data_IF_841447543662
#
_entry.id   IF_841447543662
#
_cell.length_a   1.000
_cell.length_b   1.000
_cell.length_c   1.000
_cell.angle_alpha   90.00
_cell.angle_beta   90.00
_cell.angle_gamma   90.00
#
_symmetry.space_group_name_H-M   'P 1'
#
loop_
_entity.id
_entity.type
_entity.pdbx_description
1 polymer ?
#
# COMPACT_ATOMS: atom_id res chain seq x y z
N UNK A 1 -8.11 -18.41 10.30
CA UNK A 1 -6.99 -17.40 9.90
C UNK A 1 -6.04 -18.30 9.48
N UNK A 2 -5.68 -18.03 8.19
CA UNK A 2 -4.40 -18.88 8.31
C UNK A 2 -3.13 -18.77 8.32
N UNK A 3 -2.07 -19.56 9.00
CA UNK A 3 -0.83 -19.17 9.99
C UNK A 3 -0.09 -18.76 9.17
N UNK A 4 0.04 -18.99 7.35
CA UNK A 4 0.67 -19.04 6.48
C UNK A 4 1.42 -17.50 6.85
N UNK A 5 2.95 -17.33 7.05
CA UNK A 5 3.91 -15.76 6.81
C UNK A 5 4.08 -16.02 5.82
N UNK A 6 3.53 -14.81 5.13
CA UNK A 6 3.59 -14.49 3.29
C UNK A 6 4.88 -13.14 3.48
N UNK A 7 4.65 -12.48 4.54
CA UNK A 7 5.73 -11.12 4.73
C UNK A 7 6.83 -11.88 5.59
N UNK A 8 7.94 -12.04 5.68
CA UNK A 8 8.86 -12.41 6.89
C UNK A 8 10.24 -11.40 6.65
N UNK A 9 10.57 -10.41 7.58
CA UNK A 9 11.58 -9.59 7.34
C UNK A 9 12.22 -9.49 8.93
N UNK A 10 13.82 -9.87 9.21
CA UNK A 10 14.71 -10.02 9.96
C UNK A 10 15.73 -8.97 10.02
N UNK A 11 15.80 -8.26 11.33
CA UNK A 11 16.63 -7.23 11.56
C UNK A 11 16.78 -6.35 10.16
N UNK A 12 16.15 -5.58 9.46
CA UNK A 12 16.20 -5.31 8.23
C UNK A 12 16.83 -3.94 8.18
N UNK A 13 18.03 -3.65 7.63
CA UNK A 13 18.83 -2.32 7.52
C UNK A 13 19.24 -1.85 6.09
N UNK A 14 18.20 -0.80 5.91
CA UNK A 14 18.19 -0.40 4.70
C UNK A 14 18.70 1.22 4.37
N UNK A 15 19.76 1.66 3.29
CA UNK A 15 19.97 3.37 3.58
C UNK A 15 20.30 3.50 1.95
N UNK A 16 19.53 5.03 1.83
CA UNK A 16 20.09 5.83 0.76
C UNK A 16 21.30 6.75 0.96
N UNK A 17 21.90 6.20 -0.04
CA UNK A 17 23.09 7.29 0.20
C UNK A 17 23.80 7.28 2.06
N UNK A 18 23.72 8.28 2.49
CA UNK A 18 24.46 8.18 3.91
C UNK A 18 23.47 8.14 4.77
N UNK A 19 21.69 8.26 4.57
CA UNK A 19 20.67 8.03 5.13
C UNK A 19 20.52 6.69 5.34
N UNK A 20 20.31 6.21 6.42
CA UNK A 20 19.74 4.84 7.26
C UNK A 20 18.21 4.96 6.97
N UNK A 21 17.45 4.23 6.32
CA UNK A 21 15.65 4.68 6.63
C UNK A 21 15.29 3.64 7.32
N UNK A 22 15.94 2.12 7.34
CA UNK A 22 15.39 1.11 8.44
C UNK A 22 16.53 0.81 9.29
N UNK A 23 16.97 0.41 10.31
CA UNK A 23 17.33 0.38 11.28
C UNK A 23 17.32 -1.11 12.30
N UNK A 24 17.02 -1.95 11.14
CA UNK A 24 17.02 -3.06 12.02
C UNK A 24 15.42 -3.51 12.62
N UNK A 25 14.59 -3.26 11.07
CA UNK A 25 13.19 -3.93 11.18
C UNK A 25 13.01 -5.38 11.35
N UNK A 26 12.28 -6.05 12.59
CA UNK A 26 11.64 -7.22 12.00
C UNK A 26 10.02 -7.24 11.75
N UNK A 27 9.49 -7.94 10.79
CA UNK A 27 8.11 -7.85 10.88
C UNK A 27 7.71 -9.17 10.42
N UNK A 28 6.94 -9.99 10.72
CA UNK A 28 5.57 -10.51 9.91
C UNK A 28 4.41 -10.41 9.38
N UNK A 29 4.16 -10.81 8.62
CA UNK A 29 2.61 -10.20 7.48
C UNK A 29 2.12 -11.77 7.58
N UNK A 30 0.83 -12.22 8.13
CA UNK A 30 -0.11 -13.52 7.75
C UNK A 30 -0.44 -13.47 6.44
N UNK A 31 -0.72 -14.20 5.63
CA UNK A 31 -2.00 -14.39 4.21
C UNK A 31 -3.38 -13.56 5.07
N UNK A 32 -3.66 -13.11 4.23
CA UNK A 32 -4.95 -12.62 4.30
C UNK A 32 -5.23 -11.52 5.88
N UNK A 33 -4.09 -10.63 5.90
CA UNK A 33 -3.85 -9.94 6.79
C UNK A 33 -4.20 -8.45 6.73
N UNK A 34 -4.55 -7.70 7.45
CA UNK A 34 -5.06 -6.42 7.04
C UNK A 34 -3.66 -5.65 8.07
N UNK A 35 -2.81 -4.99 7.86
CA UNK A 35 -1.70 -4.60 8.72
C UNK A 35 -1.88 -2.68 8.25
N UNK A 36 -1.64 -1.97 9.02
CA UNK A 36 -1.45 -0.42 8.78
C UNK A 36 -0.18 -0.12 9.48
N UNK A 37 0.19 0.83 8.96
CA UNK A 37 1.94 1.41 9.01
C UNK A 37 1.48 2.77 9.46
N UNK A 38 1.89 2.93 10.63
CA UNK A 38 1.40 4.62 10.74
C UNK A 38 2.84 5.32 11.58
N UNK A 39 3.12 6.03 11.51
CA UNK A 39 4.39 7.38 12.01
C UNK A 39 4.28 8.00 11.49
N UNK A 40 5.49 9.10 12.01
CA UNK A 40 5.62 10.54 11.31
C UNK A 40 6.54 10.41 9.68
N UNK A 41 6.26 11.33 9.27
CA UNK A 41 6.99 11.77 8.10
C UNK A 41 8.43 11.43 8.05
N UNK A 42 9.36 10.77 7.43
CA UNK A 42 10.75 9.95 7.46
C UNK A 42 10.53 9.12 8.39
N UNK A 43 9.75 8.26 8.82
CA UNK A 43 9.87 6.89 9.48
C UNK A 43 10.05 5.60 8.76
N UNK A 44 10.55 6.00 7.65
CA UNK A 44 10.73 4.98 6.85
C UNK A 44 9.52 3.51 6.68
N UNK A 45 8.53 3.63 6.49
CA UNK A 45 7.06 3.46 6.31
C UNK A 45 6.93 3.13 4.63
N UNK A 46 7.48 4.40 3.87
CA UNK A 46 7.54 3.75 2.29
C UNK A 46 8.56 3.00 1.40
N UNK A 47 9.63 2.78 2.94
CA UNK A 47 11.31 2.24 2.48
C UNK A 47 10.99 1.18 2.83
N UNK A 48 10.00 0.44 4.29
CA UNK A 48 9.26 -0.57 3.94
C UNK A 48 8.67 -1.28 3.22
N UNK A 49 7.51 -0.60 2.78
CA UNK A 49 6.80 -1.31 1.75
C UNK A 49 7.78 -1.20 0.26
N UNK A 50 8.56 -0.59 0.04
CA UNK A 50 9.04 -0.83 -1.37
C UNK A 50 10.55 -1.87 -1.12
N UNK A 51 10.83 -2.23 0.17
CA UNK A 51 11.88 -3.73 0.59
C UNK A 51 10.60 -4.66 0.16
N UNK A 52 9.53 -4.49 0.62
CA UNK A 52 8.73 -6.21 0.51
C UNK A 52 8.11 -6.07 -0.84
N UNK A 53 8.15 -5.40 -1.82
CA UNK A 53 7.88 -5.30 -3.20
C UNK A 53 9.54 -5.26 -4.04
N UNK A 54 10.29 -5.29 -3.55
CA UNK A 54 11.76 -5.56 -4.26
C UNK A 54 12.43 -4.57 -4.65
N UNK A 55 12.01 -3.58 -4.63
CA UNK A 55 12.98 -2.31 -5.30
C UNK A 55 13.58 -1.80 -4.03
N UNK A 56 13.93 -1.93 -3.05
CA UNK A 56 14.54 -1.38 -1.86
C UNK A 56 15.80 -2.17 -1.32
N UNK A 57 16.57 -1.88 -1.19
CA UNK A 57 17.87 -2.73 -1.33
C UNK A 57 18.86 -2.51 0.36
N UNK A 58 18.26 -4.12 0.27
CA UNK A 58 18.65 -4.59 1.90
C UNK A 58 20.15 -4.25 1.65
N UNK A 59 20.86 -4.28 2.91
CA UNK A 59 22.17 -3.92 3.06
C UNK A 59 22.73 -5.03 4.54
N UNK A 60 21.52 -4.99 5.61
CA UNK A 60 21.76 -5.99 6.68
C UNK A 60 20.19 -6.54 7.03
N UNK A 61 20.56 -8.26 7.46
CA UNK A 61 19.25 -8.72 7.85
C UNK A 61 18.83 -9.84 6.95
N UNK A 62 17.23 -9.85 6.98
CA UNK A 62 16.91 -11.14 5.82
C UNK A 62 15.19 -10.71 5.72
N UNK A 63 15.09 -11.03 4.22
CA UNK A 63 13.61 -10.69 3.68
C UNK A 63 13.08 -11.79 3.23
N UNK A 64 12.38 -12.26 3.43
CA UNK A 64 11.34 -13.27 2.52
C UNK A 64 9.80 -12.75 1.87
N UNK A 65 9.55 -12.97 0.89
CA UNK A 65 8.13 -12.80 0.18
C UNK A 65 7.48 -13.81 0.08
N UNK A 66 6.59 -14.24 0.10
CA UNK A 66 5.83 -15.73 -0.08
C UNK A 66 6.56 -16.31 -0.33
N UNK A 67 7.13 -16.69 0.88
CA UNK A 67 8.39 -18.05 1.03
C UNK A 67 9.69 -17.74 0.42
N UNK A 68 9.94 -16.50 -0.47
CA UNK A 68 10.69 -16.49 -1.49
C UNK A 68 11.70 -15.40 -0.56
N UNK A 69 13.38 -15.71 -0.93
CA UNK A 69 14.35 -14.63 -0.59
C UNK A 69 14.58 -13.58 -1.21
N UNK A 70 14.04 -12.13 -0.63
CA UNK A 70 14.56 -10.86 -1.60
C UNK A 70 16.10 -11.20 -1.83
N UNK A 71 16.24 -11.34 -3.33
CA UNK A 71 17.48 -11.61 -4.25
C UNK A 71 17.68 -10.93 -5.79
N UNK A 72 18.33 -10.90 -6.32
CA UNK A 72 18.33 -10.30 -7.59
C UNK A 72 17.56 -11.43 -8.34
N UNK A 73 17.69 -12.58 -8.38
CA UNK A 73 16.65 -13.35 -9.05
C UNK A 73 15.79 -13.15 -8.86
N UNK A 74 14.87 -13.54 -7.79
CA UNK A 74 13.35 -13.50 -6.89
C UNK A 74 12.45 -12.51 -7.42
N UNK A 75 13.60 -10.67 -7.10
CA UNK A 75 13.11 -9.69 -7.03
C UNK A 75 11.85 -9.28 -8.38
N UNK A 76 11.86 -10.21 -9.70
CA UNK A 76 11.48 -10.02 -10.52
C UNK A 76 9.81 -10.67 -10.27
N UNK A 77 10.01 -12.14 -9.63
CA UNK A 77 9.04 -12.78 -9.86
C UNK A 77 8.09 -12.10 -8.50
N UNK A 78 8.62 -11.79 -7.06
CA UNK A 78 8.14 -11.22 -6.22
C UNK A 78 7.33 -9.97 -6.44
N UNK A 79 7.63 -9.01 -7.33
CA UNK A 79 7.22 -7.68 -8.23
C UNK A 79 6.06 -8.33 -9.44
N UNK A 80 5.71 -9.29 -9.19
CA UNK A 80 5.23 -10.10 -10.04
C UNK A 80 3.38 -10.25 -9.28
N UNK A 81 3.90 -10.70 -8.13
CA UNK A 81 2.58 -10.91 -6.70
C UNK A 81 2.74 -9.96 -5.88
N UNK A 82 2.91 -8.79 -6.00
CA UNK A 82 3.22 -7.66 -5.04
C UNK A 82 2.72 -6.14 -5.89
N UNK A 83 1.33 -6.52 -5.60
CA UNK A 83 0.48 -5.00 -6.06
C UNK A 83 0.95 -3.66 -5.17
N UNK A 84 1.58 -2.62 -6.28
CA UNK A 84 1.94 -1.42 -5.10
C UNK A 84 1.14 -0.43 -5.95
N UNK A 85 0.38 0.74 -5.14
CA UNK A 85 -0.04 1.56 -4.88
C UNK A 85 1.31 2.53 -4.36
N UNK A 86 1.82 3.39 -5.47
CA UNK A 86 2.33 4.98 -4.84
C UNK A 86 1.74 5.90 -4.64
N UNK A 87 2.13 7.10 -3.55
CA UNK A 87 1.57 8.16 -3.18
C UNK A 87 1.51 8.35 -4.88
N UNK A 88 0.38 9.09 -4.98
CA UNK A 88 0.20 9.85 -6.94
C UNK A 88 0.54 11.39 -6.76
N UNK A 89 1.52 11.62 -7.28
CA UNK A 89 2.28 12.83 -7.73
C UNK A 89 1.46 12.80 -8.82
N UNK A 90 1.41 14.37 -9.09
CA UNK A 90 0.89 15.02 -10.15
C UNK A 90 1.13 14.46 -11.63
N UNK A 91 0.28 13.95 -12.34
CA UNK A 91 -0.03 13.26 -13.63
C UNK A 91 0.29 14.50 -14.27
N UNK A 92 0.96 14.97 -15.68
CA UNK A 92 1.15 15.86 -16.64
C UNK A 92 -0.11 15.97 -16.94
N UNK A 93 -1.21 17.01 -17.24
CA UNK A 93 -2.55 16.84 -17.80
C UNK A 93 -2.06 16.42 -19.46
N UNK A 94 -1.12 16.99 -20.31
CA UNK A 94 -1.02 16.30 -21.47
C UNK A 94 -0.38 15.15 -21.54
N UNK A 95 -0.57 14.19 -20.59
CA UNK A 95 0.12 12.95 -20.79
C UNK A 95 -0.94 12.06 -21.87
N UNK A 96 -0.66 11.82 -22.96
CA UNK A 96 -1.84 11.04 -24.41
C UNK A 96 -2.12 9.49 -24.26
N UNK A 97 -2.04 9.29 -22.85
CA UNK A 97 -2.46 7.75 -22.06
C UNK A 97 -4.11 8.04 -21.50
N UNK A 98 -4.26 6.85 -22.17
CA UNK A 98 -5.96 6.41 -21.49
C UNK A 98 -6.26 6.21 -20.01
N UNK A 99 -7.17 5.84 -19.47
CA UNK A 99 -7.39 4.79 -18.44
C UNK A 99 -7.08 3.56 -18.60
N UNK A 100 -7.81 2.90 -19.74
CA UNK A 100 -7.39 1.51 -20.16
C UNK A 100 -5.77 0.95 -20.10
N UNK A 101 -5.38 1.90 -20.71
CA UNK A 101 -3.84 2.06 -21.20
C UNK A 101 -3.16 1.71 -19.32
N UNK A 102 -3.24 3.02 -18.81
CA UNK A 102 -2.58 3.10 -17.45
C UNK A 102 -2.91 1.74 -16.65
N UNK A 103 -4.22 1.14 -16.56
CA UNK A 103 -4.29 -0.46 -15.99
C UNK A 103 -3.96 -1.45 -17.15
N UNK A 104 -3.81 -1.45 -18.10
CA UNK A 104 -2.97 -2.50 -18.92
C UNK A 104 -0.91 -2.43 -18.65
N UNK A 105 -0.50 -1.37 -18.23
CA UNK A 105 0.70 -1.33 -17.62
C UNK A 105 1.01 -2.60 -16.38
N UNK A 106 0.03 -2.39 -15.54
CA UNK A 106 -0.46 -3.40 -14.29
C UNK A 106 0.22 -5.02 -15.01
N UNK A 107 -0.22 -5.43 -15.81
CA UNK A 107 -0.25 -6.59 -16.91
C UNK A 107 1.11 -6.86 -17.51
N UNK A 108 1.95 -5.75 -17.82
CA UNK A 108 3.45 -6.31 -18.33
C UNK A 108 4.43 -6.76 -17.98
N UNK A 109 4.12 -6.45 -16.32
CA UNK A 109 5.10 -7.62 -15.48
C UNK A 109 4.68 -9.11 -15.68
N UNK A 110 4.10 -9.53 -16.03
CA UNK A 110 3.13 -11.07 -15.93
C UNK A 110 3.15 -11.68 -17.58
N UNK A 111 3.31 -10.19 -18.58
CA UNK A 111 3.41 -10.90 -19.95
C UNK A 111 4.53 -11.29 -20.30
N UNK A 112 5.70 -10.58 -19.91
CA UNK A 112 7.05 -10.85 -20.28
C UNK A 112 7.54 -10.06 -21.49
N UNK A 113 9.09 -9.85 -21.42
CA UNK A 113 9.26 -9.25 -22.79
C UNK A 113 8.81 -9.48 -24.34
N UNK A 114 8.69 -8.36 -25.01
CA UNK A 114 7.89 -8.11 -26.21
C UNK A 114 6.64 -9.25 -26.45
N UNK A 115 6.03 -9.60 -25.55
CA UNK A 115 4.84 -10.12 -25.64
C UNK A 115 3.71 -9.23 -25.79
N UNK A 116 2.54 -9.22 -26.39
CA UNK A 116 1.67 -8.27 -26.83
C UNK A 116 0.64 -9.30 -25.50
N UNK A 117 -0.65 -7.40 -25.26
CA UNK A 117 -1.42 -7.76 -24.48
C UNK A 117 -2.72 -9.39 -25.32
N UNK A 118 -2.93 -10.13 -24.54
CA UNK A 118 -3.93 -11.16 -25.37
C UNK A 118 -5.25 -10.65 -24.28
N UNK A 119 -6.50 -11.12 -25.95
CA UNK A 119 -7.69 -10.64 -25.16
C UNK A 119 -7.98 -10.83 -23.65
N UNK A 120 -7.69 -12.11 -22.96
CA UNK A 120 -7.82 -12.24 -21.60
C UNK A 120 -7.22 -10.98 -20.87
N UNK A 121 -5.75 -10.57 -21.10
CA UNK A 121 -5.79 -9.83 -20.45
C UNK A 121 -6.13 -8.36 -20.47
N UNK A 122 -6.80 -8.12 -21.38
CA UNK A 122 -7.80 -7.11 -21.66
C UNK A 122 -8.92 -7.14 -20.55
N UNK A 123 -9.27 -7.95 -20.98
CA UNK A 123 -10.70 -8.94 -19.90
C UNK A 123 -10.29 -8.65 -18.68
N UNK A 124 -9.34 -8.39 -18.19
CA UNK A 124 -8.72 -8.48 -16.39
C UNK A 124 -8.81 -6.88 -16.23
N UNK A 125 -7.53 -5.82 -17.36
CA UNK A 125 -8.05 -4.72 -17.70
C UNK A 125 -9.37 -4.10 -17.80
N UNK A 126 -10.27 -4.77 -17.81
CA UNK A 126 -11.98 -4.22 -17.85
C UNK A 126 -12.95 -4.28 -16.58
N UNK A 127 -12.22 -5.73 -16.15
CA UNK A 127 -12.62 -6.00 -15.09
C UNK A 127 -12.00 -5.45 -13.78
N UNK A 128 -11.01 -4.92 -13.64
CA UNK A 128 -10.67 -4.04 -12.81
C UNK A 128 -10.80 -2.53 -12.87
N UNK A 129 -10.96 -1.90 -14.46
CA UNK A 129 -11.61 -0.80 -14.30
C UNK A 129 -13.00 -0.34 -13.91
N UNK A 130 -13.95 -1.56 -14.17
CA UNK A 130 -15.34 -1.92 -13.14
C UNK A 130 -15.53 -1.84 -11.72
N UNK A 131 -14.68 -2.85 -11.54
CA UNK A 131 -14.27 -2.62 -9.61
C UNK A 131 -14.39 -1.62 -9.16
N UNK A 132 -13.12 -0.57 -10.04
CA UNK A 132 -12.87 0.44 -9.27
C UNK A 132 -14.27 1.83 -9.59
N UNK A 133 -14.98 1.25 -10.27
CA UNK A 133 -16.19 2.34 -10.81
C UNK A 133 -15.91 3.54 -12.26
N UNK A 134 -14.48 2.80 -12.87
CA UNK A 134 -14.13 3.99 -13.53
C UNK A 134 -14.68 3.17 -14.98
N UNK A 135 -15.53 2.62 -15.65
CA UNK A 135 -15.38 2.33 -16.57
C UNK A 135 -16.55 3.20 -17.40
N UNK A 136 -16.96 4.39 -17.01
CA UNK A 136 -17.65 5.38 -17.60
C UNK A 136 -16.15 6.72 -18.63
N UNK A 137 -15.01 6.52 -17.86
CA UNK A 137 -14.21 7.57 -18.04
C UNK A 137 -13.14 6.07 -18.76
N UNK A 138 -12.86 5.42 -18.79
CA UNK A 138 -12.14 4.00 -19.84
C UNK A 138 -11.09 4.55 -20.84
N UNK A 139 -11.85 5.44 -21.48
CA UNK A 139 -11.00 6.14 -22.81
C UNK A 139 -10.63 7.19 -22.69
N UNK A 140 -11.03 8.08 -21.39
CA UNK A 140 -10.35 9.49 -20.88
C UNK A 140 -8.97 9.26 -20.43
N UNK A 141 -8.15 10.34 -20.75
CA UNK A 141 -6.81 10.49 -20.89
C UNK A 141 -6.75 10.90 -19.33
N UNK A 142 -5.56 9.69 -19.16
CA UNK A 142 -5.28 10.06 -17.16
C UNK A 142 -5.13 11.75 -16.39
N UNK A 143 -4.71 12.43 -17.05
CA UNK A 143 -4.07 13.56 -17.02
C UNK A 143 -5.37 14.77 -16.92
N UNK A 144 -6.43 14.14 -17.36
CA UNK A 144 -7.82 15.00 -17.01
C UNK A 144 -9.00 14.52 -15.89
N UNK A 145 -8.32 13.50 -15.31
CA UNK A 145 -9.06 13.25 -13.66
C UNK A 145 -8.79 14.00 -13.08
N UNK A 146 -10.02 13.89 -12.22
CA UNK A 146 -9.77 14.05 -10.35
C UNK A 146 -8.84 13.48 -9.46
N UNK A 147 -7.79 14.11 -8.51
CA UNK A 147 -7.47 13.00 -7.73
C UNK A 147 -7.92 11.81 -7.35
N UNK A 148 -8.81 11.91 -6.76
CA UNK A 148 -9.67 10.95 -6.80
C UNK A 148 -9.85 9.38 -7.82
N UNK A 149 -10.21 10.27 -8.72
CA UNK A 149 -10.22 9.29 -10.49
C UNK A 149 -8.81 8.86 -10.38
N UNK A 150 -7.66 9.43 -10.37
CA UNK A 150 -6.37 9.05 -10.52
C UNK A 150 -5.94 8.08 -9.92
N UNK A 151 -6.22 8.28 -8.35
CA UNK A 151 -6.06 7.37 -7.34
C UNK A 151 -7.19 5.94 -7.46
N UNK A 152 -8.03 5.74 -8.12
CA UNK A 152 -8.78 4.88 -8.40
C UNK A 152 -8.11 3.80 -9.72
N UNK A 153 -7.63 4.51 -10.52
CA UNK A 153 -7.01 4.04 -11.16
C UNK A 153 -5.51 3.41 -11.27
N UNK A 154 -4.66 4.12 -10.21
CA UNK A 154 -3.74 3.44 -9.46
C UNK A 154 -3.89 1.95 -9.12
N UNK A 155 -5.09 2.22 -8.45
CA UNK A 155 -5.71 0.71 -7.44
C UNK A 155 -5.99 -0.06 -8.33
N UNK A 156 -6.74 0.19 -9.63
CA UNK A 156 -6.95 -0.96 -10.85
C UNK A 156 -5.66 -1.12 -11.04
N UNK A 157 -5.04 -0.62 -12.01
CA UNK A 157 -3.39 -0.66 -12.01
C UNK A 157 -2.99 -1.33 -11.32
N UNK A 158 -2.74 -1.46 -10.29
CA UNK A 158 -1.88 -2.68 -9.14
C UNK A 158 -2.96 -4.12 -9.24
N UNK A 159 -4.28 -3.92 -9.08
CA UNK A 159 -4.97 -5.04 -9.06
C UNK A 159 -5.04 -5.94 -9.91
N UNK A 160 -4.58 -5.28 -11.55
CA UNK A 160 -4.63 -5.81 -12.47
C UNK A 160 -3.21 -6.86 -13.09
N UNK A 161 -2.63 -6.89 -11.99
CA UNK A 161 -1.04 -7.69 -11.74
C UNK A 161 -2.03 -8.60 -10.94
N UNK A 162 -3.24 -9.20 -10.37
CA UNK A 162 -3.62 -10.11 -9.61
C UNK A 162 -2.67 -10.47 -8.90
N UNK A 163 -2.51 -9.42 -7.60
CA UNK A 163 -1.19 -9.65 -6.58
C UNK A 163 -1.70 -10.78 -5.73
N UNK A 164 -0.57 -10.94 -5.06
CA UNK A 164 -0.98 -11.93 -3.25
C UNK A 164 -0.92 -11.16 -1.79
N UNK A 165 0.29 -10.09 -2.83
CA UNK A 165 0.00 -8.79 -1.39
C UNK A 165 -0.26 -7.64 -2.33
N UNK A 166 -0.93 -6.42 -1.47
CA UNK A 166 -1.67 -5.79 -2.11
C UNK A 166 -1.06 -4.20 -1.27
N UNK A 167 -0.03 -3.66 -1.44
CA UNK A 167 0.81 -2.44 -0.76
C UNK A 167 0.31 -1.27 -1.01
N UNK A 168 -0.22 -0.07 -0.33
CA UNK A 168 -0.98 0.83 -0.34
C UNK A 168 0.15 2.09 0.21
N UNK A 169 0.91 3.19 -0.71
CA UNK A 169 1.73 3.90 -0.05
C UNK A 169 0.95 5.54 -0.07
N UNK A 170 0.06 6.06 1.38
CA UNK A 170 -0.36 6.80 1.89
C UNK A 170 -1.50 7.31 0.60
N UNK A 171 -2.52 6.46 0.32
CA UNK A 171 -3.68 6.33 -0.89
C UNK A 171 -4.54 7.02 -0.48
N UNK A 172 -4.77 8.22 0.38
CA UNK A 172 -5.60 8.89 0.88
C UNK A 172 -5.61 10.48 0.84
N UNK A 173 -3.61 10.34 0.44
CA UNK A 173 -3.05 11.93 0.47
C UNK A 173 -3.33 12.93 -0.60
N UNK A 174 -3.22 14.11 -0.34
CA UNK A 174 -4.05 14.56 -0.80
C UNK A 174 -5.28 14.69 -1.91
N UNK A 175 -6.22 13.87 -1.40
CA UNK A 175 -7.62 13.55 -1.49
C UNK A 175 -8.30 14.43 -0.71
N UNK A 176 -9.53 15.40 -1.43
CA UNK A 176 -10.93 15.45 -0.54
C UNK A 176 -11.62 14.81 -0.01
N UNK A 177 -12.48 15.41 1.55
CA UNK A 177 -13.05 14.33 2.52
C UNK A 177 -13.64 13.44 1.64
N UNK A 178 -14.52 13.49 0.81
CA UNK A 178 -15.15 12.45 -0.13
C UNK A 178 -14.46 11.55 -0.56
N UNK A 179 -13.70 11.97 -1.56
CA UNK A 179 -12.71 11.03 -2.49
C UNK A 179 -11.88 9.86 -1.34
N UNK A 180 -11.66 10.54 -0.39
CA UNK A 180 -10.99 9.51 0.71
C UNK A 180 -11.52 8.65 1.38
N UNK A 181 -13.05 8.76 1.90
CA UNK A 181 -14.13 8.07 2.34
C UNK A 181 -14.06 7.09 1.02
N UNK A 182 -14.30 7.61 -0.20
CA UNK A 182 -14.63 6.72 -1.06
C UNK A 182 -13.44 5.52 -1.33
N UNK A 183 -11.90 5.98 -1.46
CA UNK A 183 -10.82 4.96 -1.29
C UNK A 183 -10.82 4.47 -0.20
N UNK A 184 -11.31 4.87 0.96
CA UNK A 184 -11.43 3.86 2.16
C UNK A 184 -12.09 2.84 2.11
N UNK A 185 -13.11 2.74 1.19
CA UNK A 185 -14.61 2.06 1.37
C UNK A 185 -14.32 0.53 0.38
N UNK A 186 -13.44 1.56 -0.85
CA UNK A 186 -12.85 0.54 -2.12
C UNK A 186 -12.00 -0.30 -1.53
N UNK A 187 -10.89 0.09 -0.70
CA UNK A 187 -10.00 -0.69 -0.15
C UNK A 187 -10.21 -1.50 0.86
N UNK A 188 -11.52 -1.70 1.76
CA UNK A 188 -11.89 -2.54 2.42
C UNK A 188 -12.67 -3.23 1.65
N UNK A 189 -13.23 -3.15 0.65
CA UNK A 189 -14.66 -3.91 -0.29
C UNK A 189 -13.27 -4.73 -0.71
N UNK A 190 -12.13 -4.01 -1.80
CA UNK A 190 -11.41 -5.31 -2.26
C UNK A 190 -10.31 -5.93 -1.51
N UNK A 191 -10.04 -6.16 -0.04
CA UNK A 191 -9.40 -6.65 0.78
C UNK A 191 -10.18 -7.79 1.22
N UNK A 192 -11.53 -7.84 1.39
CA UNK A 192 -12.31 -8.70 2.03
C UNK A 192 -12.85 -9.27 0.93
N UNK A 193 -13.42 -9.14 -0.14
CA UNK A 193 -13.74 -9.81 -1.24
C UNK A 193 -12.71 -10.32 -2.27
N UNK A 194 -11.43 -10.56 -1.63
CA UNK A 194 -10.40 -10.70 -2.58
C UNK A 194 -9.33 -11.75 -1.64
N UNK A 195 -9.63 -11.57 -0.67
CA UNK A 195 -8.79 -11.87 0.35
C UNK A 195 -7.70 -11.82 0.44
N UNK A 196 -6.78 -10.51 0.22
CA UNK A 196 -5.75 -9.86 -0.12
C UNK A 196 -4.92 -9.96 0.85
N UNK A 197 -3.67 -10.17 1.52
CA UNK A 197 -3.18 -9.62 2.25
C UNK A 197 -2.56 -7.99 2.55
N UNK A 198 -3.08 -7.18 2.92
CA UNK A 198 -3.11 -5.66 2.71
C UNK A 198 -2.06 -4.95 3.57
N UNK A 199 -1.32 -4.41 3.26
CA UNK A 199 -0.40 -3.20 4.08
C UNK A 199 -0.74 -1.91 3.40
N UNK A 200 -1.54 -1.01 4.73
CA UNK A 200 -1.72 0.57 3.92
C UNK A 200 -0.74 1.43 5.02
N UNK A 201 -0.11 2.00 4.31
CA UNK A 201 0.60 3.07 4.76
C UNK A 201 -0.33 4.44 5.15
N UNK A 202 -0.38 5.04 5.98
CA UNK A 202 -0.66 6.25 6.43
C UNK A 202 -0.04 7.17 7.41
N UNK A 203 -0.10 8.79 7.69
CA UNK A 203 0.35 9.58 8.76
C UNK A 203 -1.12 10.14 9.18
N UNK A 204 -1.92 10.04 8.63
CA UNK A 204 -3.45 10.54 9.06
C UNK A 204 -4.12 8.83 9.51
N UNK A 205 -4.25 9.17 11.27
CA UNK A 205 -4.73 8.36 11.93
C UNK A 205 -6.30 8.06 11.58
N UNK A 206 -6.87 8.88 11.21
CA UNK A 206 -8.10 9.04 11.12
C UNK A 206 -9.05 8.44 9.69
N UNK A 207 -7.38 7.84 8.72
CA UNK A 207 -7.59 7.50 7.55
C UNK A 207 -7.55 5.85 7.68
N UNK A 208 -7.08 5.55 8.88
CA UNK A 208 -6.98 3.92 9.12
C UNK A 208 -8.28 2.87 8.90
N UNK A 209 -8.02 2.28 7.66
CA UNK A 209 -9.48 1.69 7.90
C UNK A 209 -9.96 0.78 8.96
N UNK A 210 -11.21 0.49 9.29
CA UNK A 210 -12.06 -0.36 9.99
C UNK A 210 -11.36 -1.62 9.52
N UNK A 211 -11.12 -2.42 8.64
CA UNK A 211 -10.73 -3.71 8.29
C UNK A 211 -9.27 -3.93 8.69
N UNK A 212 -8.63 -2.78 9.04
CA UNK A 212 -7.50 -3.04 10.02
C UNK A 212 -7.17 -4.33 11.10
N UNK A 213 -6.52 -5.58 10.85
CA UNK A 213 -6.04 -6.55 11.98
C UNK A 213 -4.99 -6.07 13.37
N UNK A 214 -4.00 -5.20 12.55
CA UNK A 214 -3.37 -4.99 13.07
C UNK A 214 -2.43 -3.54 12.84
N UNK A 215 -2.16 -2.95 13.31
CA UNK A 215 -1.32 -1.60 14.05
C UNK A 215 0.43 -1.65 14.02
N UNK A 216 1.05 -1.26 13.37
CA UNK A 216 2.33 -1.08 13.08
C UNK A 216 2.63 -0.05 13.17
N UNK A 217 3.35 0.74 14.60
CA UNK A 217 4.28 2.18 14.33
C UNK A 217 5.61 2.36 14.43
N UNK A 218 6.23 3.21 13.28
CA UNK A 218 7.38 3.44 12.94
C UNK A 218 7.40 4.76 13.40
N UNK A 219 8.93 4.96 13.71
CA UNK A 219 9.42 6.13 14.14
C UNK A 219 11.03 6.18 13.96
N UNK A 220 11.69 6.67 13.01
CA UNK A 220 13.39 6.89 13.35
C UNK A 220 13.76 5.70 12.31
N UNK A 221 12.76 4.80 11.83
CA UNK A 221 13.35 3.73 11.06
C UNK A 221 13.30 2.28 11.72
N UNK A 222 12.38 2.53 12.57
CA UNK A 222 12.42 1.88 13.65
C UNK A 222 10.83 0.95 13.74
N UNK A 223 10.51 -0.09 14.14
CA UNK A 223 9.47 -0.42 14.46
C UNK A 223 9.39 -0.27 16.53
N UNK A 224 8.23 0.99 16.48
CA UNK A 224 8.19 1.12 18.25
C UNK A 224 7.13 0.20 18.76
N UNK A 225 6.35 -0.37 18.34
CA UNK A 225 5.49 -1.04 18.98
C UNK A 225 4.50 -1.37 17.33
N UNK A 226 3.63 -2.38 18.36
CA UNK A 226 2.52 -3.41 16.71
C UNK A 226 1.65 -4.19 17.86
N UNK A 227 0.33 -4.04 17.61
CA UNK A 227 -1.04 -4.90 17.90
C UNK A 227 -1.69 -4.38 17.14
N UNK A 228 -3.33 -4.69 17.79
CA UNK A 228 -4.42 -4.49 17.62
C UNK A 228 -4.87 -3.05 17.40
N UNK A 229 -5.65 -2.52 17.18
CA UNK A 229 -6.08 -0.79 16.60
C UNK A 229 -6.17 -0.30 18.32
N UNK A 230 -7.15 -0.96 18.96
CA UNK A 230 -7.49 -0.48 20.14
C UNK A 230 -6.15 -0.85 21.48
N UNK A 231 -5.54 -1.62 20.78
CA UNK A 231 -4.24 -1.78 22.20
C UNK A 231 -3.26 -0.80 21.76
N UNK A 232 -2.71 -0.32 20.58
CA UNK A 232 -1.90 0.46 19.78
C UNK A 232 -2.48 2.24 19.81
N UNK A 233 -3.65 2.47 19.11
CA UNK A 233 -3.68 3.47 19.28
C UNK A 233 -4.46 4.60 20.20
N UNK A 234 -3.41 4.56 21.67
CA UNK A 234 -3.51 5.10 22.82
C UNK A 234 -3.23 6.73 23.14
N UNK A 235 -3.71 7.19 23.62
CA UNK A 235 -3.17 8.92 23.31
C UNK A 235 -1.74 8.98 24.14
N UNK A 236 -1.37 8.12 25.32
CA UNK A 236 0.32 7.79 25.53
C UNK A 236 1.16 7.82 24.52
N UNK A 237 0.66 6.65 23.77
CA UNK A 237 1.45 5.79 22.96
C UNK A 237 1.60 6.89 21.20
N UNK A 238 0.47 7.41 21.23
CA UNK A 238 0.53 8.41 19.90
C UNK A 238 1.37 10.05 20.45
N UNK A 239 1.34 10.20 21.59
CA UNK A 239 1.83 11.41 21.63
C UNK A 239 3.34 11.09 21.80
N UNK A 240 3.95 9.85 22.43
CA UNK A 240 5.37 9.76 22.47
C UNK A 240 5.73 9.55 20.42
N UNK A 241 4.66 8.56 20.09
CA UNK A 241 5.48 8.28 18.44
C UNK A 241 5.43 10.18 17.67
N UNK A 242 4.55 10.84 17.88
CA UNK A 242 4.46 11.99 16.99
C UNK A 242 5.61 13.41 17.86
N UNK A 243 5.67 13.19 18.97
CA UNK A 243 6.27 14.25 19.78
C UNK A 243 5.60 15.31 20.00
N UNK A 244 4.11 14.55 20.05
CA UNK A 244 3.26 15.74 20.32
C UNK A 244 2.22 15.61 21.22
N UNK A 245 1.33 16.01 21.88
CA UNK A 245 0.15 16.09 22.78
C UNK A 245 -1.35 15.68 21.89
N UNK A 246 -1.37 14.59 22.01
CA UNK A 246 -2.44 14.02 20.82
C UNK A 246 -3.87 13.87 22.31
N UNK A 247 -5.20 13.99 21.62
CA UNK A 247 -5.91 13.32 22.12
C UNK A 247 -6.53 12.19 21.27
N UNK A 248 -7.80 11.44 22.09
CA UNK A 248 -8.64 10.69 21.27
C UNK A 248 -9.94 10.96 22.15
N UNK A 249 -11.13 11.05 21.16
CA UNK A 249 -12.27 11.41 21.51
C UNK A 249 -12.82 10.49 20.94
N UNK A 250 -13.88 9.86 21.56
CA UNK A 250 -14.90 8.70 20.92
C UNK A 250 -16.50 8.86 20.03
N UNK A 251 -16.50 9.44 19.35
CA UNK A 251 -17.88 9.79 18.61
C UNK A 251 -18.14 8.57 17.59
N UNK A 252 -19.97 8.26 18.38
CA UNK A 252 -20.65 7.68 17.28
C UNK A 252 -19.80 5.91 17.12
N UNK A 253 -18.76 5.73 18.44
CA UNK A 253 -18.60 4.61 18.11
C UNK A 253 -16.77 4.52 17.51
N UNK A 254 -16.75 5.87 16.59
CA UNK A 254 -15.40 5.97 16.17
C UNK A 254 -14.07 6.70 17.45
N UNK A 255 -13.11 6.14 17.49
CA UNK A 255 -12.18 6.91 17.93
C UNK A 255 -11.61 7.78 16.68
N UNK A 256 -11.82 9.33 17.18
CA UNK A 256 -11.42 10.48 16.43
C UNK A 256 -9.67 10.94 17.09
N UNK A 257 -8.71 11.05 16.48
CA UNK A 257 -7.46 11.60 16.48
C UNK A 257 -7.72 13.08 16.55
N UNK A 258 -7.38 13.89 17.26
CA UNK A 258 -7.05 14.81 17.89
C UNK A 258 -6.00 15.55 17.83
N UNK A 259 -4.98 16.34 17.27
CA UNK A 259 -3.61 16.84 17.12
C UNK A 259 -3.59 18.09 17.72
#
# INVERSE_FOLDING_TARGET
MNDEVVVEIEDAVVSYREDVALRGVSLRVRRGEFVGIIGPNGAGKTTLLTLINGLGKLLQGRVRVLGYPLSRDNARWIRTRVGYVAQVQNIDPRMPINVREVVMIGRYGRLGLLRRPSKADWAIVERMIELVGMSHLADRPIGHLSGGEQQRVAIARALAQEPDIFLLDEPTANLDWRAQREILELVKRIHTTRELTTLFVTHDLNTLPRACDRVVLMKDGLIRGEGRPEEVLREDVLSELYDTPIRIIEHDGRRVVLS
#
